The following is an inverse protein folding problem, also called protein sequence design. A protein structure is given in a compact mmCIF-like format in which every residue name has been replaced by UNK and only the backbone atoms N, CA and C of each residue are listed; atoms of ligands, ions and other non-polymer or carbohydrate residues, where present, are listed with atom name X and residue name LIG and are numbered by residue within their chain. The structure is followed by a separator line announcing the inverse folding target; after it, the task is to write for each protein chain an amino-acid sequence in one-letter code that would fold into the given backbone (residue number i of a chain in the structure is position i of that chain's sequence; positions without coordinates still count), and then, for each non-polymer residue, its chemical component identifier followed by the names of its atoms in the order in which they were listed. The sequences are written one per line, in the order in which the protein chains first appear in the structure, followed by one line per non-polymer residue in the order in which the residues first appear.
data_IF_825783169520
#
_entry.id   IF_825783169520
#
_cell.length_a   1.000
_cell.length_b   1.000
_cell.length_c   1.000
_cell.angle_alpha   90.00
_cell.angle_beta   90.00
_cell.angle_gamma   90.00
#
_symmetry.space_group_name_H-M   'P 1'
#
loop_
_entity.id
_entity.type
_entity.pdbx_description
1 polymer ?
#
# COMPACT_ATOMS: atom_id res chain seq x y z
N UNK A 1 20.15 32.70 75.58
CA UNK A 1 20.27 31.66 75.78
C UNK A 1 19.50 30.69 75.13
N UNK A 2 19.44 30.29 73.77
CA UNK A 2 18.68 29.57 72.87
C UNK A 2 18.81 28.42 72.40
N UNK A 3 18.89 27.67 72.16
CA UNK A 3 19.06 26.09 72.10
C UNK A 3 18.51 25.60 70.53
N UNK A 4 19.15 25.70 69.16
CA UNK A 4 18.98 25.41 67.84
C UNK A 4 18.77 23.88 68.36
N UNK A 5 18.08 23.47 67.78
CA UNK A 5 17.86 21.90 67.69
C UNK A 5 17.83 21.60 66.00
N UNK A 6 18.81 21.18 65.69
CA UNK A 6 18.73 20.71 64.19
C UNK A 6 18.58 19.16 64.07
N UNK A 7 17.25 18.99 63.04
CA UNK A 7 16.68 17.90 62.90
C UNK A 7 17.61 17.19 61.27
N UNK A 8 18.16 16.18 61.76
CA UNK A 8 18.72 15.10 60.47
C UNK A 8 17.92 14.77 59.83
N UNK A 9 17.20 15.00 58.51
CA UNK A 9 16.24 14.23 57.94
C UNK A 9 16.76 13.44 57.08
N UNK A 10 16.80 12.23 57.64
CA UNK A 10 17.60 11.01 56.36
C UNK A 10 16.44 10.16 55.53
N UNK A 11 16.48 10.47 54.27
CA UNK A 11 15.81 10.04 53.33
C UNK A 11 16.16 8.54 53.07
N UNK A 12 16.05 7.81 53.25
CA UNK A 12 15.80 6.41 52.83
C UNK A 12 15.49 5.99 51.21
N UNK A 13 16.24 6.02 50.24
CA UNK A 13 16.05 5.53 48.96
C UNK A 13 15.85 3.93 49.05
N UNK A 14 14.55 3.69 48.75
CA UNK A 14 14.33 2.32 48.68
C UNK A 14 14.28 2.13 47.36
N UNK A 15 15.18 1.47 46.58
CA UNK A 15 15.88 0.99 45.83
C UNK A 15 15.06 -0.12 45.30
N UNK A 16 13.87 0.18 44.15
CA UNK A 16 12.73 -0.75 43.73
C UNK A 16 13.84 -1.70 42.81
N UNK A 17 13.80 -3.08 43.26
CA UNK A 17 14.01 -4.63 42.23
C UNK A 17 13.50 -4.81 41.49
N UNK A 18 13.65 -4.53 40.21
CA UNK A 18 12.59 -5.33 39.42
C UNK A 18 12.60 -6.29 39.23
N UNK A 19 11.83 -7.02 39.85
CA UNK A 19 11.46 -8.56 39.16
C UNK A 19 12.30 -9.11 38.11
N UNK A 20 13.78 -10.37 38.00
CA UNK A 20 14.12 -10.66 36.87
C UNK A 20 13.04 -11.16 36.27
N UNK A 21 13.24 -11.29 34.97
CA UNK A 21 12.42 -11.92 34.07
C UNK A 21 12.79 -13.53 34.53
N UNK A 22 11.95 -14.38 34.76
CA UNK A 22 12.65 -15.86 35.07
C UNK A 22 12.71 -16.09 33.28
N UNK A 23 14.18 -17.19 33.29
CA UNK A 23 14.28 -17.80 32.08
C UNK A 23 12.84 -18.77 31.62
N UNK A 24 12.52 -18.71 30.61
CA UNK A 24 11.43 -19.54 29.97
C UNK A 24 12.37 -21.00 29.50
N UNK A 25 11.50 -21.71 30.48
CA UNK A 25 11.63 -23.18 30.66
C UNK A 25 12.19 -23.85 29.07
N UNK A 26 13.26 -24.44 29.20
CA UNK A 26 14.50 -25.03 27.76
C UNK A 26 13.17 -26.12 27.11
N UNK A 27 12.48 -25.95 25.74
CA UNK A 27 11.44 -26.21 24.84
C UNK A 27 12.71 -27.33 24.50
N UNK A 28 12.16 -28.50 24.80
CA UNK A 28 12.74 -30.05 24.37
C UNK A 28 11.47 -30.79 23.44
N UNK A 29 11.97 -30.96 22.13
CA UNK A 29 11.04 -31.99 21.16
C UNK A 29 10.25 -31.49 20.03
N UNK A 30 10.59 -29.79 20.09
CA UNK A 30 9.92 -29.20 19.22
C UNK A 30 10.84 -28.92 17.95
N UNK A 31 10.44 -28.95 16.95
CA UNK A 31 10.72 -28.68 15.80
C UNK A 31 10.00 -27.25 15.21
N UNK A 32 10.69 -26.26 14.40
CA UNK A 32 10.01 -25.21 13.74
C UNK A 32 9.93 -25.09 12.20
N UNK A 33 8.90 -24.93 11.74
CA UNK A 33 8.89 -25.24 10.37
C UNK A 33 7.95 -24.14 9.14
N UNK A 34 8.60 -24.21 8.56
CA UNK A 34 7.52 -22.68 7.19
C UNK A 34 7.37 -23.45 5.73
N UNK A 35 6.04 -23.37 5.74
CA UNK A 35 5.48 -23.45 4.68
C UNK A 35 4.86 -22.57 4.10
N UNK A 36 4.37 -22.44 2.49
CA UNK A 36 3.61 -21.55 2.01
C UNK A 36 3.30 -21.79 1.06
N UNK A 37 2.28 -21.21 0.41
CA UNK A 37 1.41 -21.21 -0.96
C UNK A 37 1.50 -19.70 -1.79
N UNK A 38 1.58 -19.87 -2.92
CA UNK A 38 1.58 -18.66 -4.04
C UNK A 38 0.62 -18.70 -5.16
N UNK A 39 0.47 -17.51 -5.35
CA UNK A 39 -0.77 -17.58 -6.62
C UNK A 39 -0.19 -16.20 -7.64
N UNK A 40 -0.15 -16.49 -9.01
CA UNK A 40 -0.11 -15.32 -9.88
C UNK A 40 -1.29 -14.52 -10.47
N UNK A 41 -1.62 -13.72 -9.98
CA UNK A 41 -2.79 -12.92 -10.48
C UNK A 41 -2.81 -12.23 -11.35
N UNK A 42 -3.70 -11.77 -12.76
CA UNK A 42 -3.48 -10.94 -13.45
C UNK A 42 -4.24 -9.43 -12.81
N UNK A 43 -3.27 -8.07 -12.67
CA UNK A 43 -4.53 -7.35 -12.19
C UNK A 43 -5.73 -6.70 -13.01
N UNK A 44 -6.52 -7.02 -12.50
CA UNK A 44 -7.64 -6.27 -12.55
C UNK A 44 -8.69 -4.82 -12.18
N UNK A 45 -7.65 -3.96 -11.73
CA UNK A 45 -7.94 -2.62 -11.18
C UNK A 45 -6.80 -2.03 -11.49
N UNK A 46 -7.31 -0.46 -12.33
CA UNK A 46 -6.69 0.69 -13.14
C UNK A 46 -6.74 1.27 -11.32
N UNK A 47 -5.52 1.98 -11.23
CA UNK A 47 -5.29 3.53 -10.34
C UNK A 47 -4.93 4.17 -10.71
N UNK A 48 -5.22 5.35 -11.31
CA UNK A 48 -4.68 6.82 -12.12
C UNK A 48 -4.99 8.06 -10.83
N UNK A 49 -3.88 8.95 -10.72
CA UNK A 49 -4.17 10.15 -10.23
C UNK A 49 -3.86 10.87 -11.22
N UNK A 50 -4.70 12.28 -11.15
CA UNK A 50 -4.51 13.68 -11.91
C UNK A 50 -4.62 14.81 -10.70
N UNK A 51 -3.79 15.63 -11.30
CA UNK A 51 -3.50 17.17 -10.43
C UNK A 51 -3.93 18.00 -11.59
N UNK A 52 -4.49 19.33 -10.97
CA UNK A 52 -4.68 20.64 -10.95
C UNK A 52 -4.07 21.60 -10.59
N UNK A 53 -2.90 22.47 -11.11
CA UNK A 53 -2.13 23.35 -10.24
C UNK A 53 -2.67 25.19 -11.50
N UNK A 54 -2.76 25.89 -10.26
CA UNK A 54 -3.35 27.12 -10.70
C UNK A 54 -2.76 28.08 -9.43
N UNK A 55 -2.21 29.30 -10.77
CA UNK A 55 -1.52 29.84 -9.91
C UNK A 55 -2.08 31.26 -9.62
N UNK A 56 -2.49 32.29 -8.58
CA UNK A 56 -3.33 33.02 -8.30
C UNK A 56 -2.20 34.38 -7.08
N UNK A 57 -2.92 35.33 -7.35
CA UNK A 57 -2.64 36.63 -6.50
C UNK A 57 -2.81 36.18 -4.93
N UNK A 58 -3.93 35.76 -5.10
CA UNK A 58 -4.07 35.40 -3.60
C UNK A 58 -4.67 33.72 -3.30
N UNK A 59 -4.48 33.19 -2.07
CA UNK A 59 -4.83 31.86 -1.83
C UNK A 59 -6.30 31.76 -2.03
N UNK A 60 -7.46 31.95 -1.76
CA UNK A 60 -8.85 32.06 -1.96
C UNK A 60 -9.28 32.29 -3.53
N UNK A 61 -8.47 32.60 -3.78
CA UNK A 61 -8.80 32.61 -5.79
C UNK A 61 -8.18 31.71 -6.64
N UNK A 62 -6.94 31.10 -6.04
CA UNK A 62 -5.82 30.15 -6.28
C UNK A 62 -6.51 28.75 -5.33
N UNK A 63 -7.23 28.64 -4.45
CA UNK A 63 -8.55 27.08 -4.23
C UNK A 63 -10.03 27.29 -5.05
N UNK A 64 -10.04 28.32 -5.21
CA UNK A 64 -11.74 28.33 -5.94
C UNK A 64 -11.07 27.79 -7.29
N UNK A 65 -9.93 28.50 -8.27
CA UNK A 65 -10.06 28.35 -9.34
C UNK A 65 -9.38 26.66 -9.68
N UNK A 66 -8.64 25.98 -8.53
CA UNK A 66 -8.66 24.19 -8.19
C UNK A 66 -9.94 23.62 -8.12
N UNK A 67 -10.75 24.07 -7.52
CA UNK A 67 -12.28 24.08 -6.67
C UNK A 67 -13.37 23.54 -8.44
N UNK A 68 -12.98 24.80 -9.19
CA UNK A 68 -13.75 24.75 -10.34
C UNK A 68 -13.69 23.64 -11.31
N UNK A 69 -12.06 23.55 -11.77
CA UNK A 69 -11.44 22.52 -12.71
C UNK A 69 -11.62 20.94 -11.88
N UNK A 70 -11.67 21.14 -10.50
CA UNK A 70 -12.21 19.70 -10.13
C UNK A 70 -13.48 19.07 -10.25
N UNK A 71 -14.61 20.18 -9.79
CA UNK A 71 -15.72 19.72 -9.86
C UNK A 71 -16.18 19.55 -11.15
N UNK A 72 -15.42 20.73 -12.12
CA UNK A 72 -15.82 20.09 -13.83
C UNK A 72 -15.39 18.59 -14.26
N UNK A 73 -14.58 17.85 -13.60
CA UNK A 73 -13.46 16.79 -14.07
C UNK A 73 -14.74 15.78 -13.06
N UNK A 74 -15.16 16.20 -11.91
CA UNK A 74 -16.04 14.93 -11.60
C UNK A 74 -17.34 14.85 -11.93
N UNK A 75 -17.80 16.15 -12.37
CA UNK A 75 -18.90 16.23 -13.69
C UNK A 75 -19.19 15.40 -14.90
N UNK A 76 -17.64 15.30 -15.61
CA UNK A 76 -17.28 14.63 -16.96
C UNK A 76 -17.46 12.95 -16.67
N UNK A 77 -16.63 12.66 -14.99
CA UNK A 77 -16.70 11.78 -14.65
C UNK A 77 -17.99 10.53 -14.58
N UNK A 78 -19.07 11.83 -13.90
CA UNK A 78 -19.97 10.89 -13.95
C UNK A 78 -20.62 9.70 -15.32
N UNK A 79 -20.20 10.59 -16.01
CA UNK A 79 -20.77 9.56 -17.77
C UNK A 79 -20.19 8.24 -17.90
N UNK A 80 -19.37 7.78 -16.73
CA UNK A 80 -18.48 6.94 -16.67
C UNK A 80 -18.82 5.78 -15.34
N UNK A 81 -20.18 5.24 -15.42
CA UNK A 81 -20.26 4.30 -14.56
C UNK A 81 -19.95 3.40 -13.80
N UNK A 82 -18.73 2.57 -14.31
CA UNK A 82 -17.67 1.48 -14.25
C UNK A 82 -16.60 2.61 -13.99
N UNK A 83 -16.37 3.74 -13.54
CA UNK A 83 -15.24 4.31 -13.04
C UNK A 83 -15.53 5.00 -12.10
N UNK A 84 -15.25 4.74 -10.41
CA UNK A 84 -14.81 5.75 -9.64
C UNK A 84 -13.99 6.58 -9.84
N UNK A 85 -14.73 7.70 -9.12
CA UNK A 85 -13.69 8.91 -8.84
C UNK A 85 -13.88 9.75 -7.69
N UNK A 86 -12.67 9.96 -6.67
CA UNK A 86 -12.51 10.93 -5.68
C UNK A 86 -11.55 11.66 -5.21
N UNK A 87 -12.27 12.90 -5.22
CA UNK A 87 -11.51 14.24 -5.12
C UNK A 87 -10.34 13.98 -4.14
N UNK A 88 -9.01 13.97 -4.26
CA UNK A 88 -7.89 13.74 -3.27
C UNK A 88 -7.49 14.95 -2.48
N UNK A 89 -6.83 15.30 -2.53
CA UNK A 89 -5.53 16.68 -1.51
C UNK A 89 -5.88 17.31 -2.47
N UNK A 90 -6.10 18.60 -1.44
CA UNK A 90 -6.11 20.03 -1.93
C UNK A 90 -5.25 20.71 -1.05
N UNK A 91 -4.77 21.49 -1.65
CA UNK A 91 -3.33 22.36 -1.05
C UNK A 91 -3.05 24.02 -1.44
N UNK A 92 -2.99 24.63 -0.81
CA UNK A 92 -2.79 26.18 -1.37
C UNK A 92 -0.93 26.56 -0.59
N UNK A 93 -0.38 27.03 -1.39
CA UNK A 93 1.26 27.30 -0.96
C UNK A 93 1.59 28.47 -1.41
N UNK A 94 1.90 29.33 -0.77
CA UNK A 94 2.54 30.53 -0.81
C UNK A 94 3.88 30.52 -2.32
N UNK A 95 4.17 31.28 -3.21
CA UNK A 95 5.07 31.24 -3.96
C UNK A 95 5.74 32.70 -3.74
N UNK A 96 7.28 32.00 -3.82
CA UNK A 96 8.13 33.03 -3.41
C UNK A 96 8.94 33.37 -4.40
N UNK A 97 9.70 34.67 -4.57
CA UNK A 97 10.68 34.83 -5.52
C UNK A 97 12.47 34.85 -4.65
N UNK A 98 13.25 34.74 -5.64
CA UNK A 98 14.06 34.76 -4.93
C UNK A 98 15.02 35.51 -4.38
N UNK A 99 14.54 36.63 -3.77
CA UNK A 99 14.57 37.49 -2.71
C UNK A 99 13.75 37.42 -1.48
N UNK A 100 12.75 36.05 -1.46
CA UNK A 100 12.54 35.94 -0.42
C UNK A 100 11.02 36.73 -0.29
N UNK A 101 10.31 37.46 -1.18
CA UNK A 101 9.52 37.69 -1.32
C UNK A 101 7.91 37.30 -1.92
N UNK A 102 7.05 37.76 -1.62
CA UNK A 102 5.79 36.67 -1.52
C UNK A 102 5.38 37.36 -3.12
N UNK A 103 5.01 36.75 -4.01
CA UNK A 103 4.94 36.31 -5.43
C UNK A 103 3.37 36.09 -5.69
N UNK A 104 2.63 35.36 -5.14
CA UNK A 104 1.62 34.88 -5.10
C UNK A 104 1.22 33.31 -4.55
N UNK A 105 0.23 32.59 -4.99
CA UNK A 105 -0.42 31.56 -4.35
C UNK A 105 -0.86 30.39 -5.21
N UNK A 106 0.15 29.18 -4.84
CA UNK A 106 -0.06 27.92 -6.36
C UNK A 106 -1.33 27.16 -5.16
N UNK A 107 -2.32 27.24 -5.98
CA UNK A 107 -3.53 26.02 -5.57
C UNK A 107 -3.18 24.86 -6.43
N UNK A 108 -3.09 23.37 -5.48
CA UNK A 108 -3.07 21.85 -5.98
C UNK A 108 -3.91 21.52 -5.69
N UNK A 109 -4.64 20.87 -6.26
CA UNK A 109 -5.87 19.28 -6.47
C UNK A 109 -5.55 18.43 -6.61
N UNK A 110 -6.72 17.23 -6.33
CA UNK A 110 -6.32 16.04 -7.01
C UNK A 110 -7.58 15.37 -6.97
N UNK A 111 -7.33 14.45 -8.23
CA UNK A 111 -8.63 13.72 -8.73
C UNK A 111 -8.06 11.97 -9.18
N UNK A 112 -8.28 11.03 -8.51
CA UNK A 112 -8.18 9.68 -7.84
C UNK A 112 -9.30 8.87 -8.49
N UNK A 113 -8.69 7.97 -10.05
CA UNK A 113 -9.25 7.26 -10.19
C UNK A 113 -9.24 5.85 -10.35
N UNK A 114 -10.25 5.25 -9.96
CA UNK A 114 -10.51 3.17 -9.86
C UNK A 114 -10.92 2.50 -10.69
N UNK A 115 -10.80 1.90 -11.52
CA UNK A 115 -12.04 1.27 -12.26
C UNK A 115 -10.84 -0.04 -12.64
N UNK A 116 -11.78 -0.98 -13.06
CA UNK A 116 -11.63 -2.35 -13.47
C UNK A 116 -12.07 -2.63 -15.03
N UNK A 117 -12.76 -1.70 -15.54
CA UNK A 117 -12.98 -0.82 -17.12
C UNK A 117 -11.99 -0.47 -17.49
N UNK A 118 -10.84 -0.96 -18.11
CA UNK A 118 -9.72 -0.27 -18.53
C UNK A 118 -9.97 0.85 -19.87
N UNK A 119 -10.80 0.42 -20.18
CA UNK A 119 -11.25 1.49 -21.23
C UNK A 119 -11.89 2.61 -21.40
N UNK A 120 -13.16 1.93 -20.34
CA UNK A 120 -13.64 3.23 -19.50
C UNK A 120 -13.16 4.22 -19.12
N UNK A 121 -12.09 3.46 -18.28
CA UNK A 121 -10.79 4.61 -17.17
C UNK A 121 -9.97 4.89 -18.56
N UNK A 122 -9.44 4.80 -19.83
CA UNK A 122 -8.60 5.29 -20.44
C UNK A 122 -9.27 6.46 -21.08
N UNK A 123 -10.45 6.21 -21.83
CA UNK A 123 -11.62 7.31 -22.44
C UNK A 123 -11.84 8.49 -21.26
N UNK A 124 -12.17 8.30 -19.70
CA UNK A 124 -11.88 9.59 -19.06
C UNK A 124 -11.12 9.89 -18.51
N UNK A 125 -9.61 9.61 -18.84
CA UNK A 125 -7.90 9.92 -18.09
C UNK A 125 -8.05 10.91 -19.35
N UNK A 126 -8.23 10.24 -20.77
CA UNK A 126 -7.67 11.04 -22.07
C UNK A 126 -8.85 12.56 -22.23
N UNK A 127 -10.04 12.35 -21.96
CA UNK A 127 -10.32 13.76 -21.70
C UNK A 127 -10.29 14.57 -20.64
N UNK A 128 -9.70 14.18 -19.64
CA UNK A 128 -9.59 14.63 -18.51
C UNK A 128 -8.06 15.99 -18.60
N UNK A 129 -7.34 14.83 -19.23
CA UNK A 129 -6.38 15.87 -19.60
C UNK A 129 -5.67 17.10 -20.31
N UNK A 130 -7.47 17.26 -20.70
CA UNK A 130 -7.30 18.55 -21.31
C UNK A 130 -7.13 19.97 -20.37
N UNK A 131 -7.84 19.18 -19.06
CA UNK A 131 -7.69 20.18 -18.00
C UNK A 131 -7.09 19.63 -16.97
N UNK A 132 -6.52 18.53 -16.31
CA UNK A 132 -5.95 17.80 -15.15
C UNK A 132 -4.43 17.32 -16.21
N UNK A 133 -3.82 17.28 -15.20
CA UNK A 133 -2.01 16.58 -15.56
C UNK A 133 -1.98 15.13 -15.04
N UNK A 134 -1.63 14.04 -15.67
CA UNK A 134 -2.12 12.73 -15.11
C UNK A 134 -0.37 12.42 -14.44
N UNK A 135 -0.64 12.15 -13.20
CA UNK A 135 0.42 11.99 -12.57
C UNK A 135 1.13 10.75 -12.39
N UNK A 136 0.52 9.89 -12.08
CA UNK A 136 0.75 8.34 -12.35
C UNK A 136 -0.37 7.35 -12.82
N UNK A 137 -0.11 6.01 -13.19
CA UNK A 137 -1.13 5.07 -13.76
C UNK A 137 -0.79 4.27 -13.12
N UNK A 138 -1.07 2.96 -12.58
CA UNK A 138 -0.64 2.14 -11.69
C UNK A 138 -1.81 0.73 -11.86
N UNK A 139 -1.33 -0.96 -12.35
CA UNK A 139 -2.17 -1.53 -12.32
C UNK A 139 -1.70 -2.55 -10.99
N UNK A 140 -3.33 -2.97 -10.04
CA UNK A 140 -3.41 -3.34 -9.45
C UNK A 140 -4.21 -5.11 -8.73
N UNK A 141 -4.36 -5.62 -8.53
CA UNK A 141 -5.23 -6.98 -8.43
C UNK A 141 -6.57 -5.94 -7.36
N UNK A 142 -7.46 -6.06 -7.64
CA UNK A 142 -8.50 -5.82 -6.69
C UNK A 142 -8.95 -6.66 -5.36
N UNK A 143 -8.99 -5.81 -4.13
CA UNK A 143 -9.09 -6.11 -3.32
C UNK A 143 -10.40 -7.34 -3.10
N UNK A 144 -11.30 -7.29 -3.74
CA UNK A 144 -12.01 -8.33 -3.61
C UNK A 144 -11.28 -10.03 -4.09
N UNK A 145 -10.61 -9.49 -5.45
CA UNK A 145 -10.09 -10.74 -5.84
C UNK A 145 -8.80 -11.11 -5.18
N UNK A 146 -8.06 -10.33 -4.55
CA UNK A 146 -7.36 -9.88 -3.80
C UNK A 146 -7.84 -11.22 -2.47
N UNK A 147 -8.95 -10.69 -1.28
CA UNK A 147 -9.28 -11.83 -0.31
C UNK A 147 -9.90 -12.82 -0.86
N UNK A 148 -10.23 -13.38 -2.02
CA UNK A 148 -10.52 -14.31 -2.30
C UNK A 148 -8.98 -15.47 -2.89
N UNK A 149 -8.04 -14.63 -3.28
CA UNK A 149 -6.88 -15.74 -3.02
C UNK A 149 -6.36 -15.99 -2.17
N UNK A 150 -6.34 -14.86 -1.30
CA UNK A 150 -5.64 -15.02 0.51
C UNK A 150 -6.40 -15.95 0.94
N UNK A 151 -7.75 -16.27 1.07
CA UNK A 151 -8.64 -17.18 1.64
C UNK A 151 -8.25 -19.07 1.23
N UNK A 152 -8.53 -18.92 -0.07
CA UNK A 152 -7.70 -20.20 -0.75
C UNK A 152 -6.75 -20.27 -0.27
N UNK A 153 -5.00 -19.77 -0.41
CA UNK A 153 -4.07 -19.53 -0.24
C UNK A 153 -3.50 -20.03 1.34
N UNK A 154 -4.64 -19.68 2.17
CA UNK A 154 -4.60 -19.97 3.76
C UNK A 154 -4.43 -21.64 3.85
N UNK A 155 -5.65 -21.85 3.57
CA UNK A 155 -5.83 -23.39 3.20
C UNK A 155 -5.02 -23.78 2.51
N UNK A 156 -3.66 -23.44 1.46
CA UNK A 156 -3.18 -24.50 0.65
C UNK A 156 -1.91 -24.92 1.46
N UNK A 157 -1.40 -23.10 1.89
CA UNK A 157 -0.19 -23.19 3.28
C UNK A 157 -0.30 -24.21 4.03
N UNK A 158 -1.29 -24.05 4.71
CA UNK A 158 -1.89 -25.07 5.79
C UNK A 158 -1.56 -26.34 5.62
N UNK A 159 -2.48 -26.82 4.57
CA UNK A 159 -2.08 -27.86 3.69
C UNK A 159 -0.59 -28.62 3.86
N UNK A 160 0.12 -27.75 3.25
CA UNK A 160 1.38 -27.74 3.06
C UNK A 160 2.45 -27.86 4.33
N UNK A 161 1.99 -27.09 5.50
CA UNK A 161 2.63 -26.97 6.15
C UNK A 161 2.29 -28.83 7.20
N UNK A 162 1.23 -28.58 7.05
CA UNK A 162 0.71 -30.51 7.63
C UNK A 162 2.05 -31.85 6.52
N UNK A 163 1.98 -31.14 5.66
CA UNK A 163 2.23 -32.38 4.97
C UNK A 163 3.82 -32.43 5.01
N UNK A 164 4.75 -30.62 5.45
CA UNK A 164 5.83 -30.90 5.40
C UNK A 164 6.17 -31.72 7.17
N UNK A 165 5.52 -31.45 8.03
CA UNK A 165 5.41 -31.92 9.03
C UNK A 165 5.34 -33.49 9.28
N UNK A 166 4.60 -33.88 8.54
CA UNK A 166 4.58 -34.93 8.40
C UNK A 166 5.91 -35.80 7.81
N UNK A 167 6.88 -35.41 7.18
CA UNK A 167 7.63 -35.77 5.88
C UNK A 167 8.72 -35.45 7.33
N UNK A 168 8.92 -34.82 8.02
CA UNK A 168 10.16 -34.27 9.16
C UNK A 168 9.76 -35.40 10.07
N UNK A 169 8.36 -35.38 10.69
CA UNK A 169 7.58 -36.62 11.68
C UNK A 169 8.34 -37.98 11.59
N UNK A 170 8.25 -38.36 10.27
CA UNK A 170 8.98 -39.71 9.42
C UNK A 170 10.45 -40.00 9.47
N UNK A 171 10.91 -38.76 8.79
CA UNK A 171 12.57 -38.89 8.84
C UNK A 171 13.32 -38.52 10.18
N UNK A 172 12.35 -38.24 11.33
CA UNK A 172 12.96 -38.24 12.55
C UNK A 172 12.34 -39.40 13.76
N UNK A 173 11.90 -40.22 13.26
CA UNK A 173 11.17 -41.73 13.65
C UNK A 173 10.36 -41.46 14.56
N UNK A 174 9.78 -40.29 14.63
CA UNK A 174 8.52 -39.88 15.72
C UNK A 174 7.14 -40.72 15.43
N UNK A 175 6.59 -41.34 16.59
CA UNK A 175 5.19 -41.63 16.53
C UNK A 175 3.99 -40.91 16.06
N UNK A 176 4.47 -39.86 16.18
CA UNK A 176 3.17 -39.08 15.81
C UNK A 176 3.86 -37.00 15.99
N UNK A 177 3.27 -35.87 15.58
CA UNK A 177 3.11 -34.62 15.89
C UNK A 177 1.99 -34.20 16.79
N UNK A 178 1.90 -33.03 17.07
CA UNK A 178 0.80 -32.13 17.72
C UNK A 178 1.22 -30.81 17.48
N UNK A 179 0.56 -30.58 16.73
CA UNK A 179 0.55 -28.75 16.84
C UNK A 179 0.47 -27.92 18.01
N UNK A 180 1.69 -27.01 18.39
CA UNK A 180 1.88 -26.42 19.40
C UNK A 180 1.62 -24.75 19.07
N UNK A 181 2.03 -24.46 18.06
CA UNK A 181 1.38 -22.52 17.45
C UNK A 181 1.56 -22.88 15.72
N UNK A 182 0.31 -22.01 15.13
CA UNK A 182 0.64 -21.28 13.71
C UNK A 182 0.35 -20.38 13.62
N UNK A 183 1.45 -19.53 12.78
CA UNK A 183 1.14 -18.16 12.83
C UNK A 183 1.21 -17.98 11.24
N UNK A 184 -0.14 -17.52 10.69
CA UNK A 184 -0.63 -17.47 9.19
C UNK A 184 -0.36 -15.76 9.26
N UNK A 185 0.86 -15.67 7.64
CA UNK A 185 0.48 -14.28 6.83
C UNK A 185 1.01 -14.30 5.88
N UNK A 186 0.10 -13.63 5.76
CA UNK A 186 -0.08 -13.01 3.63
C UNK A 186 0.55 -12.01 3.43
N UNK A 187 1.75 -11.64 2.72
CA UNK A 187 2.53 -10.74 1.90
C UNK A 187 2.02 -10.77 0.25
N UNK A 188 2.37 -9.27 0.09
CA UNK A 188 2.33 -9.13 -1.50
C UNK A 188 3.87 -8.52 -2.40
N UNK A 189 4.26 -9.33 -3.53
CA UNK A 189 5.28 -8.93 -3.73
C UNK A 189 4.38 -8.01 -5.18
N UNK A 190 4.93 -6.60 -5.07
CA UNK A 190 4.29 -5.89 -6.33
C UNK A 190 4.20 -6.45 -7.56
N UNK A 191 3.92 -5.47 -8.60
CA UNK A 191 3.31 -5.75 -10.01
C UNK A 191 5.34 -6.04 -10.58
N UNK A 192 5.38 -7.17 -10.82
CA UNK A 192 7.10 -7.04 -11.41
C UNK A 192 6.38 -6.57 -13.11
N UNK A 193 7.35 -5.20 -13.49
CA UNK A 193 6.91 -5.38 -14.88
C UNK A 193 7.76 -6.80 -15.23
N UNK A 194 6.46 -7.33 -16.58
CA UNK A 194 7.42 -8.25 -17.50
C UNK A 194 7.62 -7.39 -18.82
N UNK A 195 9.40 -6.74 -18.80
CA UNK A 195 9.85 -6.12 -19.43
C UNK A 195 9.44 -7.15 -20.83
N UNK A 196 8.48 -6.76 -21.56
CA UNK A 196 8.16 -7.10 -22.76
C UNK A 196 9.53 -6.96 -24.16
N UNK A 197 10.35 -7.77 -24.51
CA UNK A 197 11.36 -7.40 -25.09
C UNK A 197 10.67 -7.27 -26.42
N UNK A 198 10.54 -5.76 -27.22
CA UNK A 198 10.09 -5.10 -27.90
C UNK A 198 11.38 -5.26 -28.90
N UNK A 199 10.82 -6.69 -29.68
CA UNK A 199 11.56 -6.49 -30.69
C UNK A 199 11.35 -4.99 -32.07
N UNK A 200 12.45 -4.54 -32.05
CA UNK A 200 12.60 -3.72 -32.55
C UNK A 200 12.41 -3.65 -34.45
N UNK A 201 10.48 -3.24 -34.20
CA UNK A 201 10.12 -3.07 -35.67
C UNK A 201 10.41 -1.94 -36.03
N UNK A 202 10.50 -1.80 -37.80
CA UNK A 202 11.02 -0.45 -38.21
C UNK A 202 9.81 0.61 -38.31
N UNK A 203 10.29 1.63 -38.21
CA UNK A 203 9.39 2.93 -37.90
C UNK A 203 8.12 3.47 -39.35
N UNK A 204 6.81 2.96 -38.56
CA UNK A 204 5.93 4.28 -39.72
C UNK A 204 4.82 4.79 -38.83
N UNK A 205 4.39 5.32 -38.56
CA UNK A 205 2.87 6.14 -38.42
C UNK A 205 2.25 5.65 -37.77
N UNK A 206 1.58 6.69 -37.09
CA UNK A 206 0.48 6.55 -36.13
C UNK A 206 0.61 6.23 -34.67
N UNK A 207 0.67 7.02 -33.85
CA UNK A 207 0.83 6.49 -32.04
C UNK A 207 -0.35 6.18 -31.83
N UNK A 208 -0.57 4.41 -32.10
CA UNK A 208 -1.44 3.50 -31.35
C UNK A 208 -1.35 4.24 -30.66
N UNK A 209 -2.52 4.25 -29.36
CA UNK A 209 -2.27 4.49 -27.97
C UNK A 209 -2.01 2.83 -27.13
N UNK A 210 -0.59 3.31 -26.42
CA UNK A 210 0.25 2.02 -25.85
C UNK A 210 -0.86 0.72 -25.11
N UNK A 211 -0.93 -0.27 -25.84
CA UNK A 211 -1.73 -1.22 -25.08
C UNK A 211 -1.40 -1.44 -23.60
N UNK A 212 -2.60 -0.73 -23.21
CA UNK A 212 -1.94 -1.33 -21.56
C UNK A 212 -2.09 -2.96 -21.14
N UNK A 213 -0.64 -3.05 -20.94
CA UNK A 213 -1.01 -4.29 -20.45
C UNK A 213 -0.50 -4.18 -18.78
N UNK A 214 -1.49 -4.67 -18.19
CA UNK A 214 -1.85 -4.33 -16.83
C UNK A 214 -0.74 -5.00 -16.05
N UNK A 215 -0.35 -6.73 -16.47
CA UNK A 215 0.69 -7.52 -15.93
C UNK A 215 -0.13 -8.47 -14.89
N UNK A 216 0.90 -8.93 -13.96
CA UNK A 216 0.62 -9.26 -13.12
C UNK A 216 0.76 -9.30 -11.43
N UNK A 217 0.05 -9.70 -10.49
CA UNK A 217 0.70 -9.73 -9.48
C UNK A 217 0.58 -10.87 -8.08
N UNK A 218 1.75 -11.18 -7.86
CA UNK A 218 1.99 -12.87 -6.93
C UNK A 218 1.84 -12.12 -5.83
N UNK A 219 0.78 -12.79 -4.91
CA UNK A 219 0.11 -13.18 -3.31
C UNK A 219 0.53 -14.56 -2.75
N UNK A 220 1.38 -14.44 -1.61
CA UNK A 220 2.30 -14.86 -0.59
C UNK A 220 1.33 -15.51 0.62
N UNK A 221 1.13 -16.32 0.85
CA UNK A 221 0.63 -16.71 2.47
C UNK A 221 1.84 -17.56 2.96
N UNK A 222 2.27 -17.88 4.11
CA UNK A 222 3.17 -18.25 4.55
C UNK A 222 2.19 -18.97 6.14
N UNK A 223 2.95 -20.00 6.36
CA UNK A 223 2.59 -20.83 7.57
C UNK A 223 3.85 -21.12 8.41
N UNK A 224 3.49 -20.41 9.53
CA UNK A 224 5.21 -21.05 10.62
C UNK A 224 4.39 -21.70 11.47
N UNK A 225 5.30 -22.27 12.37
CA UNK A 225 4.83 -22.95 13.68
C UNK A 225 5.83 -24.01 13.93
#
# INVERSE_FOLDING_TARGET
MSRFRTAFLIAALASAVAPAAEPAPPRYNTVSLQAGAQRELPNDQLDATLTVEVNDATPAAAANAVNVRVNEALRLARGYASVRTHSGNNQTFPIYTRDNQLQGWRGRGELRIESQDFAAASALIGKLQASLQLRGMRFSVSPQAQREAENALISEAIAAFKARAAIIQAALGGRGYKLRNLDVSSGRNGPVPRMAMAQAAPAAREVAPPALEAGTTTITVNANG
#
